data_IF_713739739562
#
_entry.id   IF_713739739562
#
_cell.length_a   1.000
_cell.length_b   1.000
_cell.length_c   1.000
_cell.angle_alpha   90.00
_cell.angle_beta   90.00
_cell.angle_gamma   90.00
#
_symmetry.space_group_name_H-M   'P 1'
#
loop_
_entity.id
_entity.type
_entity.pdbx_description
1 polymer ?
#
# COMPACT_ATOMS: atom_id res chain seq x y z
N UNK A 1 11.01 -23.15 74.03
CA UNK A 1 11.68 -23.25 72.42
C UNK A 1 10.30 -22.67 71.96
N UNK A 2 9.47 -23.63 72.15
CA UNK A 2 8.01 -23.49 71.46
C UNK A 2 6.96 -22.54 71.05
N UNK A 3 7.27 -21.59 72.24
CA UNK A 3 6.46 -20.73 72.27
C UNK A 3 6.88 -19.33 71.59
N UNK A 4 8.19 -19.27 71.85
CA UNK A 4 9.38 -18.55 71.12
C UNK A 4 9.30 -18.85 69.34
N UNK A 5 8.88 -19.71 69.02
CA UNK A 5 8.43 -19.94 67.71
C UNK A 5 7.49 -19.60 66.92
N UNK A 6 6.25 -19.73 68.13
CA UNK A 6 5.06 -19.38 67.69
C UNK A 6 4.74 -17.95 67.94
N UNK A 7 5.12 -16.96 69.00
CA UNK A 7 5.19 -15.47 69.06
C UNK A 7 5.74 -14.81 67.44
N UNK A 8 6.86 -15.39 66.55
CA UNK A 8 7.35 -14.80 65.86
C UNK A 8 6.66 -15.63 64.61
N UNK A 9 5.64 -16.60 64.52
CA UNK A 9 4.84 -17.31 63.51
C UNK A 9 4.06 -16.02 62.63
N UNK A 10 3.29 -14.90 63.67
CA UNK A 10 2.35 -14.06 62.99
C UNK A 10 3.03 -13.04 62.53
N UNK A 11 4.09 -12.17 62.79
CA UNK A 11 5.18 -11.53 62.13
C UNK A 11 5.58 -12.20 61.13
N UNK A 12 6.01 -13.04 61.16
CA UNK A 12 6.88 -13.94 59.41
C UNK A 12 5.43 -14.16 58.66
N UNK A 13 4.47 -14.72 58.76
CA UNK A 13 3.66 -14.18 57.87
C UNK A 13 2.87 -13.22 57.35
N UNK A 14 3.24 -11.72 58.40
CA UNK A 14 2.84 -11.02 57.75
C UNK A 14 3.73 -10.55 56.41
N UNK A 15 5.16 -10.62 57.34
CA UNK A 15 6.24 -10.19 56.35
C UNK A 15 5.88 -10.92 54.78
N UNK A 16 6.08 -11.88 54.62
CA UNK A 16 5.61 -13.06 53.78
C UNK A 16 4.38 -12.52 52.70
N UNK A 17 3.52 -12.70 53.21
CA UNK A 17 2.65 -11.97 52.86
C UNK A 17 2.30 -10.70 52.09
N UNK A 18 3.12 -9.73 52.96
CA UNK A 18 3.21 -8.38 52.44
C UNK A 18 4.22 -8.57 50.93
N UNK A 19 5.31 -9.23 51.49
CA UNK A 19 6.63 -9.35 50.17
C UNK A 19 5.84 -9.86 48.61
N UNK A 20 4.61 -11.05 49.19
CA UNK A 20 3.62 -11.76 48.33
C UNK A 20 2.93 -10.22 47.24
N UNK A 21 2.40 -9.30 48.23
CA UNK A 21 1.79 -8.36 47.68
C UNK A 21 2.48 -7.55 46.69
N UNK A 22 3.81 -7.60 46.89
CA UNK A 22 4.90 -6.37 46.75
C UNK A 22 5.05 -6.89 45.17
N UNK A 23 5.38 -8.22 45.34
CA UNK A 23 5.92 -9.36 44.01
C UNK A 23 4.47 -9.13 42.76
N UNK A 24 3.30 -9.58 43.95
CA UNK A 24 1.99 -9.16 42.72
C UNK A 24 1.87 -8.42 42.25
N UNK A 25 2.46 -7.02 42.55
CA UNK A 25 1.91 -5.40 42.40
C UNK A 25 2.96 -5.25 41.08
N UNK A 26 4.52 -6.24 41.57
CA UNK A 26 5.14 -5.59 40.33
C UNK A 26 4.87 -6.39 38.90
N UNK A 27 4.58 -7.66 39.33
CA UNK A 27 4.01 -8.35 38.34
C UNK A 27 3.13 -8.24 37.25
N UNK A 28 1.82 -7.31 37.99
CA UNK A 28 0.75 -6.99 37.41
C UNK A 28 1.48 -5.55 36.27
N UNK A 29 2.14 -4.75 36.90
CA UNK A 29 2.94 -3.72 36.27
C UNK A 29 3.45 -4.18 35.18
N UNK A 30 4.57 -4.80 35.11
CA UNK A 30 5.91 -5.09 34.66
C UNK A 30 4.41 -6.28 33.10
N UNK A 31 3.89 -7.20 33.40
CA UNK A 31 2.77 -7.19 32.44
C UNK A 31 2.01 -7.06 31.72
N UNK A 32 1.46 -5.66 32.39
CA UNK A 32 0.64 -4.67 31.66
C UNK A 32 1.90 -3.86 30.34
N UNK A 33 2.78 -3.62 31.18
CA UNK A 33 3.85 -3.01 29.88
C UNK A 33 4.19 -3.92 29.26
N UNK A 34 4.40 -5.46 29.22
CA UNK A 34 4.85 -6.31 27.96
C UNK A 34 3.88 -6.67 27.04
N UNK A 35 2.38 -6.20 27.69
CA UNK A 35 1.13 -5.98 26.84
C UNK A 35 1.12 -5.13 25.90
N UNK A 36 1.23 -3.70 26.14
CA UNK A 36 1.32 -3.10 25.57
C UNK A 36 2.21 -2.47 24.62
N UNK A 37 3.88 -2.78 25.03
CA UNK A 37 4.72 -3.32 23.63
C UNK A 37 4.37 -3.99 22.86
N UNK A 38 3.48 -5.43 23.28
CA UNK A 38 3.53 -6.46 22.19
C UNK A 38 2.43 -6.05 21.37
N UNK A 39 1.20 -4.96 21.66
CA UNK A 39 0.31 -4.41 21.30
C UNK A 39 0.65 -3.28 20.35
N UNK A 40 2.13 -3.23 20.47
CA UNK A 40 2.59 -1.22 19.42
C UNK A 40 2.97 -2.27 18.73
N UNK A 41 4.23 -3.18 18.93
CA UNK A 41 4.71 -4.14 17.81
C UNK A 41 3.73 -4.93 16.77
N UNK A 42 2.68 -5.37 17.33
CA UNK A 42 1.36 -6.33 16.43
C UNK A 42 0.78 -5.24 15.31
N UNK A 43 0.85 -3.71 16.03
CA UNK A 43 0.48 -2.82 15.22
C UNK A 43 1.50 -2.11 13.93
N UNK A 44 2.64 -2.37 14.11
CA UNK A 44 3.70 -2.12 13.38
C UNK A 44 3.87 -3.11 12.34
N UNK A 45 3.44 -4.13 12.66
CA UNK A 45 3.76 -5.64 11.86
C UNK A 45 2.86 -5.77 11.15
N UNK A 46 1.68 -5.04 11.53
CA UNK A 46 0.41 -5.14 10.40
C UNK A 46 0.32 -3.92 9.89
N UNK A 47 1.35 -3.25 9.24
CA UNK A 47 1.18 -1.94 8.30
C UNK A 47 0.98 -2.47 7.17
N UNK A 48 0.56 -1.84 6.25
CA UNK A 48 0.30 -1.56 4.73
C UNK A 48 1.40 -1.71 3.93
N UNK A 49 1.68 -1.38 3.26
CA UNK A 49 2.75 -0.69 2.40
C UNK A 49 2.08 -0.63 1.00
N UNK A 50 1.09 0.14 0.17
CA UNK A 50 0.60 -0.09 -0.80
C UNK A 50 1.32 1.18 -1.82
N UNK A 51 1.93 0.21 -3.06
CA UNK A 51 3.05 1.30 -3.69
C UNK A 51 2.37 1.09 -5.00
N UNK A 52 2.49 2.51 -5.56
CA UNK A 52 1.75 2.71 -7.01
C UNK A 52 3.14 2.12 -8.25
N UNK A 53 3.12 0.85 -8.93
CA UNK A 53 4.22 0.13 -10.08
C UNK A 53 3.39 0.59 -11.10
N UNK A 54 4.68 1.19 -11.88
CA UNK A 54 4.45 1.35 -13.22
C UNK A 54 5.64 0.16 -14.09
N UNK A 55 4.69 0.00 -15.57
CA UNK A 55 5.41 -1.04 -16.02
C UNK A 55 5.68 -0.40 -17.62
N UNK A 56 6.72 -0.52 -18.30
CA UNK A 56 6.41 -0.05 -19.79
C UNK A 56 7.28 -1.00 -20.51
N UNK A 57 7.06 -1.72 -20.84
CA UNK A 57 8.13 -3.01 -22.03
C UNK A 57 7.28 -2.67 -23.24
N UNK A 58 7.50 -3.25 -24.17
CA UNK A 58 7.24 -3.23 -25.54
C UNK A 58 6.20 -3.20 -26.07
N UNK A 59 5.90 -4.70 -24.98
CA UNK A 59 4.61 -5.35 -25.34
C UNK A 59 3.65 -5.02 -24.44
N UNK A 60 4.23 -4.01 -23.32
CA UNK A 60 3.11 -4.15 -22.09
C UNK A 60 3.43 -2.67 -21.58
N UNK A 61 1.91 -2.15 -21.04
CA UNK A 61 2.45 -1.04 -20.65
C UNK A 61 1.09 -1.19 -19.46
N UNK A 62 1.56 -0.87 -18.12
CA UNK A 62 0.75 -1.40 -17.17
C UNK A 62 1.22 -0.27 -16.00
N UNK A 63 -0.16 0.15 -15.04
CA UNK A 63 -0.15 0.85 -14.06
C UNK A 63 -1.16 0.18 -13.01
N UNK A 64 -0.61 -0.56 -11.75
CA UNK A 64 -1.09 -1.09 -10.84
C UNK A 64 -0.67 -1.10 -9.17
N UNK A 65 -1.46 -1.09 -8.39
CA UNK A 65 -1.38 -0.63 -6.96
C UNK A 65 -0.97 -2.30 -6.71
N UNK A 66 0.16 -2.00 -5.76
CA UNK A 66 0.77 -3.37 -5.05
C UNK A 66 1.07 -3.40 -3.59
N UNK A 67 0.47 -4.30 -2.66
CA UNK A 67 0.69 -4.48 -0.83
C UNK A 67 1.64 -4.72 -0.79
N UNK A 68 2.87 -3.85 -0.52
CA UNK A 68 4.02 -4.69 -0.09
C UNK A 68 4.39 -4.75 1.33
N UNK A 69 3.20 -4.14 2.44
CA UNK A 69 3.28 -4.57 3.83
C UNK A 69 2.59 -5.99 3.81
N UNK A 70 2.73 -6.18 5.65
CA UNK A 70 2.47 -7.18 6.25
C UNK A 70 0.86 -7.08 6.13
N UNK A 71 0.31 -6.31 6.66
CA UNK A 71 -1.19 -5.86 6.71
C UNK A 71 -1.89 -5.64 5.61
N UNK A 72 -3.23 -6.11 5.37
CA UNK A 72 -3.94 -6.14 4.42
C UNK A 72 -3.91 -3.67 4.81
N UNK A 73 -4.60 -3.38 3.56
CA UNK A 73 -5.10 -1.89 3.23
C UNK A 73 -6.42 -1.67 2.29
N UNK A 74 -6.94 -1.10 3.15
CA UNK A 74 -8.28 -0.57 2.40
C UNK A 74 -8.51 0.98 2.01
N UNK A 75 -8.23 0.83 0.66
CA UNK A 75 -8.23 1.99 -0.68
C UNK A 75 -9.48 2.94 0.04
N UNK A 76 -9.59 4.41 0.89
CA UNK A 76 -10.44 5.34 0.97
C UNK A 76 -10.83 5.94 -0.35
N UNK A 77 -9.80 6.64 -0.81
CA UNK A 77 -9.57 7.36 -1.79
C UNK A 77 -9.03 7.27 -2.92
N UNK A 78 -9.35 7.45 -4.21
CA UNK A 78 -8.29 7.91 -5.06
C UNK A 78 -8.43 9.05 -6.27
N UNK A 79 -7.42 9.37 -6.39
CA UNK A 79 -7.62 11.15 -6.77
C UNK A 79 -6.36 11.08 -8.55
N UNK A 80 -7.56 11.37 -8.99
CA UNK A 80 -6.26 11.45 -10.05
C UNK A 80 -6.11 13.07 -11.00
N UNK A 81 -5.19 13.42 -11.23
CA UNK A 81 -4.77 14.74 -11.78
C UNK A 81 -3.92 15.03 -12.79
N UNK A 82 -4.48 15.73 -13.67
CA UNK A 82 -3.92 15.93 -15.21
C UNK A 82 -3.24 17.24 -15.13
N UNK A 83 -2.01 17.29 -15.52
CA UNK A 83 -1.15 18.46 -15.33
C UNK A 83 -1.84 19.54 -14.27
N UNK A 84 -1.60 18.79 -13.30
CA UNK A 84 -1.65 19.13 -11.58
C UNK A 84 -2.99 19.88 -11.16
N UNK A 85 -3.91 19.75 -12.58
CA UNK A 85 -5.94 20.07 -12.25
C UNK A 85 -6.03 18.22 -11.92
N UNK A 86 -6.92 18.33 -10.32
CA UNK A 86 -8.01 17.39 -10.34
C UNK A 86 -8.88 17.01 -11.56
N UNK A 87 -9.19 16.03 -11.42
CA UNK A 87 -9.84 14.51 -12.80
C UNK A 87 -11.02 14.42 -12.11
N UNK A 88 -11.92 14.76 -12.30
CA UNK A 88 -13.22 14.35 -11.88
C UNK A 88 -13.93 12.91 -12.51
N UNK A 89 -13.39 11.83 -12.19
CA UNK A 89 -13.48 10.88 -12.73
C UNK A 89 -13.05 9.20 -11.66
N UNK A 90 -14.25 8.24 -12.08
CA UNK A 90 -14.47 7.37 -11.07
C UNK A 90 -13.02 6.06 -11.45
N UNK A 91 -12.75 6.47 -12.88
CA UNK A 91 -12.17 5.19 -13.41
C UNK A 91 -10.65 5.51 -13.89
N UNK A 92 -9.39 4.94 -13.69
CA UNK A 92 -8.50 5.67 -13.94
C UNK A 92 -8.38 5.28 -15.95
N UNK A 93 -9.22 4.39 -16.61
CA UNK A 93 -9.50 4.37 -18.06
C UNK A 93 -10.06 5.45 -18.92
N UNK A 94 -10.93 6.20 -17.83
CA UNK A 94 -11.35 7.28 -18.36
C UNK A 94 -10.95 8.21 -19.07
N UNK A 95 -9.39 8.49 -18.39
CA UNK A 95 -8.30 9.66 -18.90
C UNK A 95 -7.75 8.93 -19.66
N UNK A 96 -8.02 7.92 -20.66
CA UNK A 96 -7.08 7.29 -21.49
C UNK A 96 -7.66 7.47 -23.02
N UNK A 97 -6.99 7.72 -23.89
CA UNK A 97 -7.66 7.76 -25.27
C UNK A 97 -8.49 6.72 -26.06
N UNK A 98 -9.40 7.06 -26.64
CA UNK A 98 -10.59 6.13 -27.20
C UNK A 98 -9.64 4.96 -27.97
N UNK A 99 -9.11 4.14 -27.80
CA UNK A 99 -8.29 3.12 -29.02
C UNK A 99 -9.04 3.30 -30.15
N UNK A 100 -8.43 3.38 -31.14
CA UNK A 100 -8.69 3.30 -32.65
C UNK A 100 -8.51 1.38 -32.98
N UNK A 101 -9.30 0.84 -33.96
CA UNK A 101 -9.29 -0.01 -34.26
C UNK A 101 -9.48 -0.88 -33.42
N UNK A 102 -9.41 -2.65 -33.40
CA UNK A 102 -10.02 -3.72 -33.01
C UNK A 102 -9.24 -4.06 -31.67
N UNK A 103 -9.27 -3.20 -31.01
CA UNK A 103 -7.53 -2.95 -30.00
C UNK A 103 -8.62 -2.72 -28.75
N UNK A 104 -8.17 -3.26 -27.93
CA UNK A 104 -9.08 -2.94 -26.28
C UNK A 104 -8.07 -3.16 -25.34
N UNK A 105 -8.30 -2.65 -24.20
CA UNK A 105 -7.50 -2.64 -22.77
C UNK A 105 -7.40 -3.99 -22.07
N UNK A 106 -6.55 -4.66 -21.84
CA UNK A 106 -6.07 -6.13 -21.84
C UNK A 106 -6.80 -6.32 -20.27
N UNK A 107 -6.46 -5.23 -19.34
CA UNK A 107 -7.48 -5.47 -18.21
C UNK A 107 -7.32 -3.98 -17.60
N UNK A 108 -8.79 -3.41 -16.73
CA UNK A 108 -8.78 -2.26 -15.99
C UNK A 108 -9.42 -2.44 -14.88
N UNK A 109 -9.70 -1.83 -14.08
CA UNK A 109 -10.25 -1.42 -13.12
C UNK A 109 -11.67 -0.60 -13.03
N UNK A 110 -12.61 -0.91 -12.28
CA UNK A 110 -13.57 0.54 -12.87
C UNK A 110 -13.81 1.32 -11.51
N UNK A 111 -13.69 0.73 -10.44
CA UNK A 111 -12.70 1.64 -9.24
C UNK A 111 -12.28 0.90 -8.32
N UNK A 112 -11.45 1.58 -7.48
CA UNK A 112 -10.29 0.60 -6.58
C UNK A 112 -11.00 1.19 -4.77
N UNK A 113 -11.97 1.89 -4.88
CA UNK A 113 -12.58 2.43 -3.43
C UNK A 113 -13.28 1.19 -2.85
N UNK A 114 -13.08 1.29 -1.27
CA UNK A 114 -13.52 0.56 -0.42
C UNK A 114 -12.68 -0.97 -0.79
N UNK A 115 -11.35 -1.05 -1.69
CA UNK A 115 -11.14 -2.12 -2.38
C UNK A 115 -9.75 -2.58 -0.97
N UNK A 116 -10.02 -3.82 0.37
CA UNK A 116 -9.32 -4.33 0.16
C UNK A 116 -7.84 -5.00 -0.04
N UNK A 117 -6.65 -4.20 -0.26
CA UNK A 117 -5.59 -5.27 -0.85
C UNK A 117 -4.89 -5.88 0.63
N UNK A 118 -5.20 -7.51 0.21
CA UNK A 118 -4.34 -8.51 1.31
C UNK A 118 -2.45 -8.50 1.11
N UNK A 119 -1.87 -8.37 2.05
CA UNK A 119 -0.28 -8.48 1.95
C UNK A 119 -0.01 -9.46 0.26
N UNK A 120 1.04 -8.93 -0.27
CA UNK A 120 1.26 -9.40 -1.16
C UNK A 120 0.27 -9.46 -2.77
N UNK A 121 -0.55 -8.73 -2.31
CA UNK A 121 -1.51 -8.84 -3.54
C UNK A 121 -0.87 -7.37 -4.48
N UNK A 122 -2.03 -7.61 -5.61
CA UNK A 122 -1.87 -6.31 -6.34
C UNK A 122 -3.50 -6.21 -7.34
N UNK A 123 -3.28 -4.81 -7.56
CA UNK A 123 -4.37 -4.70 -8.43
C UNK A 123 -4.53 -3.69 -9.77
N UNK A 124 -4.35 -4.42 -10.92
CA UNK A 124 -4.36 -3.18 -12.16
C UNK A 124 -5.27 -1.67 -12.49
N UNK A 125 -4.79 -0.99 -12.34
CA UNK A 125 -5.38 0.10 -12.58
C UNK A 125 -5.41 0.26 -14.19
N UNK A 126 -5.19 0.03 -14.95
CA UNK A 126 -4.95 -0.56 -16.34
C UNK A 126 -3.87 -0.96 -16.80
N UNK A 127 -4.07 -1.80 -17.81
CA UNK A 127 -3.46 -2.78 -18.58
C UNK A 127 -3.31 -2.90 -20.38
N UNK A 128 -2.58 -2.26 -21.27
CA UNK A 128 -2.14 -2.83 -22.70
C UNK A 128 -1.40 -3.66 -23.08
N UNK A 129 -1.71 -4.98 -23.36
CA UNK A 129 -0.39 -5.74 -23.48
C UNK A 129 -0.95 -6.71 -24.95
N UNK A 130 0.07 -7.80 -25.29
CA UNK A 130 0.39 -8.31 -26.26
C UNK A 130 0.81 -8.16 -27.45
N UNK A 131 -0.13 -9.54 -28.33
CA UNK A 131 0.45 -9.01 -29.94
C UNK A 131 -0.54 -7.39 -30.12
N UNK A 132 -1.75 -7.26 -29.75
CA UNK A 132 -1.90 -5.32 -30.04
C UNK A 132 -1.41 -4.12 -29.57
N UNK A 133 -0.15 -4.20 -28.98
CA UNK A 133 0.69 -3.34 -28.22
C UNK A 133 1.95 -3.75 -29.41
N UNK A 134 2.43 -4.85 -29.60
CA UNK A 134 3.47 -5.36 -30.46
C UNK A 134 3.16 -4.86 -32.21
N UNK A 135 2.06 -5.21 -32.36
CA UNK A 135 1.55 -4.99 -34.00
C UNK A 135 1.27 -3.08 -34.16
N UNK A 136 0.90 -2.66 -33.33
CA UNK A 136 0.48 -1.06 -32.60
C UNK A 136 1.70 0.15 -31.79
N UNK A 137 2.89 -0.11 -32.43
CA UNK A 137 3.30 1.26 -31.76
C UNK A 137 3.07 2.09 -32.06
N UNK A 138 2.16 3.18 -32.72
CA UNK A 138 1.32 4.35 -32.68
C UNK A 138 0.60 4.27 -31.14
N UNK A 139 -0.06 3.40 -31.20
CA UNK A 139 -1.26 3.45 -29.96
C UNK A 139 -0.47 3.08 -28.96
N UNK A 140 0.59 2.97 -28.59
CA UNK A 140 1.27 2.73 -27.57
C UNK A 140 2.03 4.07 -27.21
N UNK A 141 2.44 4.61 -28.61
CA UNK A 141 2.84 6.03 -28.38
C UNK A 141 1.76 7.03 -27.81
N UNK A 142 0.97 6.75 -28.03
CA UNK A 142 -0.16 7.31 -28.02
C UNK A 142 -0.71 7.44 -26.39
N UNK A 143 -0.53 6.34 -25.70
CA UNK A 143 -0.75 5.66 -24.33
C UNK A 143 -0.29 7.06 -23.76
N UNK A 144 1.47 5.93 -24.23
CA UNK A 144 2.47 7.02 -23.31
C UNK A 144 2.01 8.38 -23.40
N UNK A 145 1.89 9.86 -24.04
CA UNK A 145 1.44 10.73 -24.52
C UNK A 145 0.38 11.03 -23.14
N UNK A 146 -0.75 10.19 -23.53
CA UNK A 146 -1.96 10.32 -22.48
C UNK A 146 -1.71 10.10 -20.80
N UNK A 147 -0.37 9.12 -20.81
CA UNK A 147 -0.26 9.18 -19.59
C UNK A 147 0.83 10.38 -18.70
N UNK A 148 1.32 10.11 -19.69
CA UNK A 148 2.83 11.58 -19.00
C UNK A 148 2.05 12.39 -18.35
N UNK A 149 1.39 13.15 -18.62
CA UNK A 149 0.69 14.32 -17.86
C UNK A 149 -0.05 13.99 -16.41
N UNK A 150 0.26 12.78 -16.18
CA UNK A 150 -0.85 12.04 -15.07
C UNK A 150 -0.27 12.29 -13.94
N UNK A 151 -0.93 12.31 -12.69
CA UNK A 151 -0.20 11.76 -11.08
C UNK A 151 -1.51 11.26 -10.64
N UNK A 152 -1.52 10.22 -9.76
CA UNK A 152 -2.32 9.40 -8.70
C UNK A 152 -1.85 10.16 -7.46
N UNK A 153 -2.80 9.86 -7.29
CA UNK A 153 -3.23 9.72 -5.78
C UNK A 153 -3.92 8.86 -4.89
N UNK A 154 -3.16 8.53 -4.15
CA UNK A 154 -4.53 6.54 -3.29
C UNK A 154 -4.20 7.40 -2.05
N UNK A 155 -5.34 7.20 -0.92
CA UNK A 155 -5.28 7.31 0.12
C UNK A 155 -5.97 5.75 0.65
N UNK A 156 -5.38 5.30 1.75
CA UNK A 156 -5.82 3.93 2.78
C UNK A 156 -5.53 4.03 3.94
N UNK A 157 -6.27 2.91 4.60
CA UNK A 157 -5.98 2.62 5.89
C UNK A 157 -5.80 1.09 6.15
N UNK A 158 -4.88 1.10 7.43
CA UNK A 158 -4.71 -0.65 8.01
C UNK A 158 -6.01 -1.26 8.69
N UNK A 159 -5.93 -1.84 8.93
CA UNK A 159 -6.71 -2.83 9.92
C UNK A 159 -7.23 -2.31 10.88
N UNK A 160 -6.31 -1.20 11.91
CA UNK A 160 -7.02 -0.66 12.78
C UNK A 160 -7.24 1.08 12.42
N UNK A 161 -7.56 1.63 11.13
CA UNK A 161 -8.29 2.72 10.48
C UNK A 161 -7.04 3.46 10.86
N UNK A 162 -5.95 3.66 10.62
CA UNK A 162 -4.52 3.93 10.67
C UNK A 162 -4.23 4.78 9.03
N UNK A 163 -4.57 5.86 8.79
CA UNK A 163 -4.77 6.41 7.57
C UNK A 163 -3.48 6.84 6.94
N UNK A 164 -2.87 6.37 5.70
CA UNK A 164 -1.60 6.61 4.65
C UNK A 164 -2.53 6.91 3.49
N UNK A 165 -1.05 7.37 2.71
CA UNK A 165 -1.04 7.67 1.38
C UNK A 165 0.11 7.53 0.70
N UNK A 166 -0.25 7.18 -0.58
CA UNK A 166 0.60 6.84 -1.80
C UNK A 166 0.34 7.80 -3.03
N UNK A 167 1.64 8.34 -3.80
CA UNK A 167 1.31 9.17 -4.63
C UNK A 167 2.08 8.96 -5.75
N UNK A 168 1.98 8.67 -7.18
CA UNK A 168 2.67 8.21 -7.95
C UNK A 168 2.62 9.65 -9.38
N UNK A 169 3.54 10.38 -9.92
CA UNK A 169 3.56 11.17 -11.19
C UNK A 169 3.73 10.13 -12.10
N UNK A 170 3.45 10.10 -13.60
CA UNK A 170 3.46 9.12 -14.45
C UNK A 170 4.38 10.15 -15.65
N UNK A 171 4.91 10.89 -15.10
CA UNK A 171 5.98 11.67 -15.53
C UNK A 171 6.86 11.31 -16.75
N UNK A 172 7.54 9.67 -16.03
CA UNK A 172 8.68 8.81 -16.39
C UNK A 172 7.83 8.62 -17.89
N UNK A 173 6.82 8.34 -18.51
CA UNK A 173 6.23 8.26 -19.63
C UNK A 173 7.13 9.35 -20.78
N UNK A 174 6.83 10.21 -20.41
CA UNK A 174 7.69 11.44 -20.93
C UNK A 174 9.19 11.21 -21.84
N UNK A 175 9.53 10.23 -21.52
CA UNK A 175 11.29 10.03 -21.90
C UNK A 175 10.89 9.66 -22.98
N UNK A 176 9.77 9.04 -23.84
CA UNK A 176 9.75 8.40 -24.99
C UNK A 176 9.13 9.34 -26.09
N UNK A 177 8.98 10.98 -25.46
CA UNK A 177 8.47 11.57 -26.27
C UNK A 177 9.47 12.83 -26.88
N UNK A 178 10.51 12.54 -26.68
CA UNK A 178 11.70 13.50 -27.13
C UNK A 178 11.83 12.84 -28.74
N UNK A 179 11.83 13.73 -29.80
CA UNK A 179 12.21 13.62 -30.76
C UNK A 179 13.37 12.93 -31.39
N UNK A 180 14.34 12.58 -29.70
CA UNK A 180 15.83 11.98 -29.65
C UNK A 180 15.56 10.45 -29.70
N UNK A 181 14.18 9.94 -29.23
CA UNK A 181 13.62 9.26 -28.28
C UNK A 181 13.01 8.21 -30.26
N UNK A 182 12.48 8.76 -31.03
CA UNK A 182 12.01 8.44 -32.03
C UNK A 182 13.23 8.12 -32.97
N UNK A 183 14.33 8.20 -33.34
CA UNK A 183 15.80 8.26 -33.67
C UNK A 183 16.20 6.45 -33.55
N UNK A 184 16.44 6.46 -31.76
CA UNK A 184 17.06 4.90 -31.72
C UNK A 184 16.00 4.09 -31.80
N UNK A 185 14.68 4.42 -31.96
CA UNK A 185 14.03 2.83 -32.38
C UNK A 185 13.96 2.36 -33.70
N UNK A 186 14.00 3.87 -34.62
CA UNK A 186 14.22 3.10 -36.34
C UNK A 186 15.74 2.67 -36.96
N UNK A 187 16.34 2.52 -36.13
CA UNK A 187 17.66 2.06 -36.03
C UNK A 187 18.19 0.03 -35.69
N UNK A 188 17.21 0.06 -34.81
CA UNK A 188 16.91 -1.25 -34.56
C UNK A 188 15.88 -2.38 -35.16
#
# INVERSE_FOLDING_TARGET
>A
MIEILNQYAGALQAVIALAALVVSAYAIHSGREALRLQREHNIISMRPDLTIIISDYNDKIRIQIKNNGLGPGRITEQRFFKNGALQDVDKFVDLMPVLSGPVYWTHFCSNVKDVLLAPGSMRNLIEFSGNAALENPDIVLEIRRALAPLHIEIDYEDYYNQPYSVEKSLDWYARYLTDDAEKQWSEK
#
